data_IF_558572490097
#
_entry.id   IF_558572490097
#
_cell.length_a   1.000
_cell.length_b   1.000
_cell.length_c   1.000
_cell.angle_alpha   90.00
_cell.angle_beta   90.00
_cell.angle_gamma   90.00
#
_symmetry.space_group_name_H-M   'P 1'
#
loop_
_entity.id
_entity.type
_entity.pdbx_description
1 polymer ?
#
# COMPACT_ATOMS: atom_id res chain seq x y z
N UNK A 1 -21.66 -23.01 10.31
CA UNK A 1 -21.75 -21.54 9.60
C UNK A 1 -21.90 -20.54 10.18
N UNK A 2 -20.88 -19.40 10.71
CA UNK A 2 -21.08 -18.16 11.95
C UNK A 2 -20.56 -16.84 11.00
N UNK A 3 -21.59 -16.34 10.71
CA UNK A 3 -21.98 -15.07 10.12
C UNK A 3 -20.96 -14.19 10.94
N UNK A 4 -19.67 -14.26 11.11
CA UNK A 4 -18.76 -12.69 11.86
C UNK A 4 -19.94 -11.52 10.86
N UNK A 5 -20.50 -10.26 11.96
CA UNK A 5 -21.00 -9.54 11.82
C UNK A 5 -19.61 -8.74 12.17
N UNK A 6 -19.73 -7.60 11.26
CA UNK A 6 -18.51 -6.51 11.21
C UNK A 6 -19.40 -5.67 12.11
N UNK A 7 -18.84 -4.74 13.16
CA UNK A 7 -19.26 -3.89 14.19
C UNK A 7 -19.21 -3.23 13.10
N UNK A 8 -19.86 -2.24 13.19
CA UNK A 8 -20.58 -0.96 12.49
C UNK A 8 -19.66 0.42 13.56
N UNK A 9 -18.80 1.17 13.00
CA UNK A 9 -18.11 2.10 13.99
C UNK A 9 -17.88 3.63 13.08
N UNK A 10 -19.07 4.64 13.46
CA UNK A 10 -18.91 6.03 13.06
C UNK A 10 -16.96 6.43 13.62
N UNK A 11 -16.65 7.28 12.18
CA UNK A 11 -15.24 7.97 12.36
C UNK A 11 -14.82 6.75 11.61
N UNK A 12 -14.26 5.62 11.59
CA UNK A 12 -13.62 4.21 11.93
C UNK A 12 -12.19 4.53 10.93
N UNK A 13 -11.59 4.91 10.56
CA UNK A 13 -10.16 4.67 10.28
C UNK A 13 -9.30 4.17 11.18
N UNK A 14 -9.26 3.29 10.96
CA UNK A 14 -7.92 2.39 12.13
C UNK A 14 -6.57 3.25 11.39
N UNK A 15 -5.51 3.18 11.81
CA UNK A 15 -4.70 3.46 11.33
C UNK A 15 -3.42 2.94 10.29
N UNK A 16 -3.31 2.53 9.50
CA UNK A 16 -2.89 1.71 8.31
C UNK A 16 -1.51 1.43 10.09
N UNK A 17 -0.60 2.60 10.12
CA UNK A 17 -0.10 2.05 11.55
C UNK A 17 -1.24 0.89 12.75
N UNK A 18 -1.55 0.75 13.20
CA UNK A 18 -2.33 0.40 13.80
C UNK A 18 -2.50 -1.43 12.96
N UNK A 19 -2.63 -1.37 12.33
CA UNK A 19 -3.02 -2.42 11.39
C UNK A 19 -1.66 -3.48 11.12
N UNK A 20 -0.39 -2.37 10.84
CA UNK A 20 0.59 -3.53 10.36
C UNK A 20 1.36 -3.95 11.80
N UNK A 21 1.31 -2.71 13.12
CA UNK A 21 1.90 -2.76 13.88
C UNK A 21 1.14 -4.61 15.18
N UNK A 22 0.20 -4.41 14.88
CA UNK A 22 -0.95 -6.21 15.43
C UNK A 22 -0.53 -6.97 14.25
N UNK A 23 -0.28 -6.82 13.24
CA UNK A 23 0.13 -7.88 12.44
C UNK A 23 1.47 -8.15 12.69
N UNK A 24 2.70 -7.33 12.60
CA UNK A 24 4.29 -7.26 13.52
C UNK A 24 3.84 -8.10 14.78
N UNK A 25 3.12 -7.85 15.89
CA UNK A 25 2.99 -8.39 16.64
C UNK A 25 2.66 -9.44 17.28
N UNK A 26 2.07 -9.89 16.29
CA UNK A 26 1.05 -11.35 16.47
C UNK A 26 2.10 -12.08 15.53
N UNK A 27 3.18 -11.72 14.65
CA UNK A 27 4.02 -13.05 14.20
C UNK A 27 5.20 -12.74 15.54
N UNK A 28 5.74 -11.72 15.63
CA UNK A 28 6.85 -11.60 17.03
C UNK A 28 5.98 -13.04 17.98
N UNK A 29 4.64 -13.05 18.44
CA UNK A 29 4.46 -13.53 19.18
C UNK A 29 4.66 -15.55 18.75
N UNK A 30 4.65 -15.71 17.34
CA UNK A 30 4.75 -16.91 16.36
C UNK A 30 6.24 -17.15 16.75
N UNK A 31 6.87 -16.19 16.42
CA UNK A 31 8.14 -16.12 16.77
C UNK A 31 8.99 -16.94 18.02
N UNK A 32 8.12 -16.28 19.62
CA UNK A 32 8.64 -16.74 20.55
C UNK A 32 8.92 -18.00 21.10
N UNK A 33 9.76 -18.17 21.52
CA UNK A 33 11.13 -19.29 21.82
C UNK A 33 10.54 -19.59 23.45
N UNK A 34 9.96 -21.01 23.68
CA UNK A 34 9.61 -21.41 25.09
C UNK A 34 10.47 -22.12 25.64
N UNK A 35 11.69 -22.29 25.09
CA UNK A 35 13.39 -22.87 25.77
C UNK A 35 14.05 -21.41 25.97
N UNK A 36 14.03 -21.87 27.94
CA UNK A 36 14.68 -20.85 28.69
C UNK A 36 16.08 -21.25 28.78
N UNK A 37 17.21 -20.35 27.75
CA UNK A 37 18.95 -20.20 28.15
C UNK A 37 19.07 -20.38 29.66
N UNK A 38 18.22 -18.98 30.41
CA UNK A 38 17.81 -18.86 31.97
C UNK A 38 18.58 -20.47 32.73
N UNK A 39 18.24 -21.31 32.16
CA UNK A 39 18.15 -22.75 32.84
C UNK A 39 19.42 -23.60 32.90
N UNK A 40 20.37 -22.51 32.19
CA UNK A 40 21.79 -23.19 31.91
C UNK A 40 22.36 -22.75 33.23
N UNK A 41 23.90 -23.62 33.40
CA UNK A 41 24.41 -23.38 34.72
C UNK A 41 25.45 -22.40 34.77
N UNK A 42 25.81 -21.65 33.84
CA UNK A 42 26.36 -20.07 33.97
C UNK A 42 25.77 -19.37 32.65
N UNK A 43 25.58 -17.80 33.34
CA UNK A 43 25.13 -17.03 32.38
C UNK A 43 26.27 -16.77 31.13
N UNK A 44 27.27 -16.99 31.05
CA UNK A 44 28.11 -16.93 29.61
C UNK A 44 28.36 -18.30 29.27
N UNK A 45 27.23 -19.63 29.31
CA UNK A 45 27.77 -20.55 28.98
C UNK A 45 27.67 -20.76 27.01
N UNK A 46 26.79 -19.93 27.02
CA UNK A 46 26.40 -19.59 25.36
C UNK A 46 27.71 -19.62 24.31
N UNK A 47 28.24 -18.41 25.03
CA UNK A 47 29.57 -17.99 24.21
C UNK A 47 30.59 -18.62 24.74
N UNK A 48 30.37 -19.60 25.86
CA UNK A 48 32.09 -20.53 26.17
C UNK A 48 31.37 -22.29 25.16
N UNK A 49 30.47 -22.55 24.33
CA UNK A 49 29.93 -23.34 24.10
C UNK A 49 29.90 -22.89 22.35
N UNK A 50 30.64 -21.79 21.98
CA UNK A 50 30.16 -21.43 20.63
C UNK A 50 31.52 -20.93 20.09
N UNK A 51 32.30 -20.60 21.04
CA UNK A 51 33.63 -19.24 20.59
C UNK A 51 35.16 -20.15 20.32
N UNK A 52 34.98 -21.24 21.17
CA UNK A 52 36.82 -21.56 20.94
C UNK A 52 36.47 -23.48 21.31
N UNK A 53 37.76 -24.14 20.87
CA UNK A 53 37.64 -25.52 21.01
C UNK A 53 37.45 -25.85 22.95
N UNK A 54 36.56 -26.46 22.94
CA UNK A 54 36.30 -26.93 24.53
C UNK A 54 37.06 -27.93 24.58
N UNK A 55 38.54 -28.00 25.48
CA UNK A 55 39.04 -29.37 25.91
C UNK A 55 38.69 -29.41 27.27
N UNK A 56 38.70 -30.61 27.56
CA UNK A 56 38.43 -31.20 28.82
C UNK A 56 38.94 -30.08 30.40
N UNK A 57 40.39 -29.01 30.17
CA UNK A 57 40.53 -28.38 31.17
C UNK A 57 39.66 -27.24 31.00
N UNK A 58 39.49 -26.37 29.99
CA UNK A 58 38.35 -25.46 29.78
C UNK A 58 37.47 -25.39 30.01
N UNK A 59 36.92 -26.52 30.00
CA UNK A 59 35.67 -27.32 30.74
C UNK A 59 35.61 -26.90 31.93
N UNK A 60 36.48 -27.60 32.59
CA UNK A 60 36.56 -27.78 34.19
C UNK A 60 36.97 -26.45 34.53
N UNK A 61 37.79 -25.32 34.12
CA UNK A 61 37.71 -23.88 34.61
C UNK A 61 36.55 -23.95 34.52
N UNK A 62 36.21 -24.11 33.95
CA UNK A 62 34.66 -23.08 33.13
C UNK A 62 33.77 -23.77 34.35
N UNK A 63 33.16 -25.15 34.18
CA UNK A 63 32.03 -25.51 35.03
C UNK A 63 32.80 -25.89 36.45
N UNK A 64 33.74 -25.92 37.18
CA UNK A 64 34.08 -26.24 38.56
C UNK A 64 34.71 -25.13 39.32
N UNK A 65 34.63 -24.44 40.75
CA UNK A 65 35.25 -24.05 41.71
C UNK A 65 36.71 -24.33 41.78
N UNK A 66 37.37 -23.01 41.94
CA UNK A 66 39.04 -22.76 42.38
C UNK A 66 39.16 -24.13 43.55
N UNK A 67 40.57 -24.89 42.90
CA UNK A 67 40.79 -26.16 44.05
C UNK A 67 40.11 -26.96 43.97
N UNK A 68 38.87 -27.50 42.81
CA UNK A 68 38.04 -29.20 42.45
C UNK A 68 39.50 -29.94 41.90
N UNK A 69 40.43 -29.40 41.40
CA UNK A 69 41.56 -30.23 40.45
C UNK A 69 42.78 -30.55 41.53
N UNK A 70 42.59 -30.18 42.66
CA UNK A 70 43.91 -30.74 43.17
C UNK A 70 43.74 -31.60 44.28
N UNK A 71 43.50 -32.81 43.55
CA UNK A 71 43.46 -34.03 43.77
C UNK A 71 44.61 -34.85 42.66
N UNK A 72 45.42 -36.13 43.41
CA UNK A 72 46.40 -36.73 43.19
C UNK A 72 46.01 -36.92 41.74
N UNK A 73 46.40 -37.51 40.49
CA UNK A 73 45.57 -38.08 39.48
C UNK A 73 46.39 -39.85 39.76
N UNK A 74 45.62 -40.81 39.37
CA UNK A 74 45.53 -42.03 38.81
C UNK A 74 45.45 -42.66 37.31
N UNK A 75 45.84 -43.99 37.05
CA UNK A 75 45.67 -44.91 35.91
C UNK A 75 43.95 -44.25 35.77
N UNK A 76 42.87 -44.70 36.66
CA UNK A 76 41.62 -44.49 36.33
C UNK A 76 40.75 -43.06 35.66
N UNK A 77 41.84 -42.52 36.47
CA UNK A 77 41.75 -40.97 36.41
C UNK A 77 42.47 -40.66 34.50
N UNK A 78 43.61 -41.05 33.90
CA UNK A 78 43.84 -41.02 33.00
C UNK A 78 43.04 -41.36 31.75
N UNK A 79 42.42 -42.87 32.14
CA UNK A 79 41.87 -43.43 31.07
C UNK A 79 40.43 -42.36 31.37
N UNK A 80 39.63 -41.97 31.78
CA UNK A 80 38.60 -40.94 31.62
C UNK A 80 39.06 -39.99 31.33
N UNK A 81 39.60 -39.31 31.73
CA UNK A 81 40.36 -37.86 30.88
C UNK A 81 40.86 -38.43 29.29
N UNK A 82 40.93 -39.57 28.65
CA UNK A 82 41.27 -40.17 27.44
C UNK A 82 40.25 -40.05 26.72
N UNK A 83 38.98 -40.90 27.50
CA UNK A 83 37.55 -40.63 26.93
C UNK A 83 36.66 -39.76 26.57
N UNK A 84 36.76 -38.58 27.69
CA UNK A 84 36.19 -37.25 27.78
C UNK A 84 36.75 -36.14 26.75
N UNK A 85 38.11 -36.47 26.25
CA UNK A 85 38.91 -35.86 25.39
C UNK A 85 38.97 -35.69 23.95
N UNK A 86 38.92 -37.37 24.36
CA UNK A 86 38.35 -38.26 22.37
C UNK A 86 36.57 -37.50 22.20
N UNK A 87 35.78 -37.81 23.00
CA UNK A 87 34.73 -37.63 23.49
C UNK A 87 34.34 -35.77 22.21
N UNK A 88 35.00 -35.07 22.89
CA UNK A 88 35.25 -33.42 22.44
C UNK A 88 35.59 -33.24 21.62
N UNK A 89 36.92 -33.46 20.96
CA UNK A 89 37.54 -33.36 19.86
C UNK A 89 36.91 -34.45 18.45
N UNK A 90 36.20 -35.54 18.52
CA UNK A 90 35.54 -36.11 17.73
C UNK A 90 33.36 -35.31 17.54
N UNK A 91 33.42 -34.82 18.26
CA UNK A 91 31.68 -34.55 18.33
C UNK A 91 31.79 -32.68 17.85
N UNK A 92 33.21 -32.06 18.50
CA UNK A 92 33.36 -31.08 17.93
C UNK A 92 32.16 -29.93 18.23
N UNK A 93 31.30 -29.90 19.30
CA UNK A 93 30.04 -29.60 19.16
C UNK A 93 29.97 -27.90 18.90
N UNK A 94 30.99 -27.14 19.24
CA UNK A 94 31.92 -25.68 19.07
C UNK A 94 31.64 -25.05 18.27
N UNK A 95 32.10 -25.66 16.79
CA UNK A 95 31.76 -25.30 15.30
C UNK A 95 30.81 -25.35 15.07
N UNK A 96 30.19 -26.38 14.89
CA UNK A 96 28.62 -26.69 14.63
C UNK A 96 27.85 -25.43 15.64
N UNK A 97 27.71 -25.46 16.87
CA UNK A 97 27.16 -24.88 17.24
C UNK A 97 27.29 -23.21 17.27
N UNK A 98 28.11 -22.93 16.78
CA UNK A 98 29.15 -21.42 16.02
C UNK A 98 28.37 -20.65 15.11
N UNK A 99 28.02 -21.94 14.24
CA UNK A 99 27.93 -21.50 12.90
C UNK A 99 26.19 -21.73 13.10
N UNK A 100 25.43 -22.36 13.77
CA UNK A 100 24.00 -22.25 14.03
C UNK A 100 23.43 -20.62 14.33
N UNK A 101 24.53 -20.26 15.79
CA UNK A 101 24.43 -18.95 16.44
C UNK A 101 24.44 -17.82 15.35
N UNK A 102 25.53 -17.98 14.67
CA UNK A 102 25.84 -16.98 13.60
C UNK A 102 24.86 -16.50 12.47
N UNK A 103 24.39 -18.20 11.90
CA UNK A 103 22.66 -18.13 11.11
C UNK A 103 21.67 -17.50 11.85
N UNK A 104 21.61 -17.72 12.99
CA UNK A 104 20.14 -17.21 13.81
C UNK A 104 20.04 -16.13 13.87
N UNK A 105 21.71 -15.29 13.99
CA UNK A 105 21.72 -13.99 14.35
C UNK A 105 21.47 -13.05 12.92
N UNK A 106 21.81 -13.83 11.67
CA UNK A 106 21.47 -13.31 10.22
C UNK A 106 20.41 -13.27 10.06
N UNK A 107 19.35 -14.23 10.77
CA UNK A 107 18.54 -14.39 10.57
C UNK A 107 17.20 -12.87 11.41
N UNK A 108 17.75 -13.20 12.23
CA UNK A 108 17.36 -11.95 13.30
C UNK A 108 17.72 -10.40 12.38
N UNK A 109 18.51 -10.54 12.04
CA UNK A 109 19.15 -9.06 11.47
C UNK A 109 18.04 -8.93 9.66
N UNK A 110 17.72 -10.10 9.49
CA UNK A 110 16.74 -10.14 8.26
C UNK A 110 15.03 -9.67 8.86
N UNK A 111 14.94 -10.82 9.95
CA UNK A 111 13.87 -9.78 10.13
C UNK A 111 13.26 -8.90 10.95
N UNK A 112 14.33 -8.30 11.38
CA UNK A 112 14.02 -7.09 11.73
C UNK A 112 14.35 -5.67 10.71
N UNK A 113 15.20 -5.92 9.56
CA UNK A 113 15.31 -5.52 8.54
C UNK A 113 13.90 -5.00 7.30
N UNK A 114 13.21 -6.40 7.36
CA UNK A 114 11.89 -6.15 7.22
C UNK A 114 10.53 -5.91 7.61
N UNK A 115 10.99 -5.96 8.70
CA UNK A 115 10.12 -5.17 9.99
C UNK A 115 10.29 -3.48 9.93
N UNK A 116 11.37 -3.21 10.04
CA UNK A 116 11.84 -1.22 10.12
C UNK A 116 11.19 -1.11 8.79
N UNK A 117 11.21 -1.68 7.52
CA UNK A 117 11.57 -1.28 5.89
C UNK A 117 9.81 -0.98 6.21
N UNK A 118 8.93 -1.98 6.58
CA UNK A 118 7.62 -1.60 6.61
C UNK A 118 7.02 -0.79 7.64
N UNK A 119 7.59 -0.82 8.81
CA UNK A 119 7.20 0.21 9.88
C UNK A 119 7.55 1.86 9.43
N UNK A 120 9.02 2.40 8.30
CA UNK A 120 9.03 2.80 7.26
C UNK A 120 8.37 3.83 6.34
N UNK A 121 7.72 2.76 5.75
CA UNK A 121 6.79 3.20 4.75
C UNK A 121 5.14 3.43 5.34
N UNK A 122 5.31 3.06 6.21
CA UNK A 122 3.49 3.26 6.88
C UNK A 122 3.06 4.96 6.79
N UNK A 123 4.45 6.19 6.99
CA UNK A 123 3.75 7.40 7.20
C UNK A 123 3.37 7.74 5.76
N UNK A 124 4.22 7.41 4.64
CA UNK A 124 4.62 7.71 3.41
C UNK A 124 2.77 6.97 2.46
N UNK A 125 2.65 5.96 2.84
CA UNK A 125 0.83 5.26 2.34
C UNK A 125 0.08 6.15 3.12
N UNK A 126 0.25 6.72 4.27
CA UNK A 126 -1.06 7.56 4.95
C UNK A 126 -1.05 8.74 4.21
N UNK A 127 -0.02 9.09 4.01
CA UNK A 127 -0.17 10.64 3.10
C UNK A 127 -1.02 10.36 1.69
N UNK A 128 0.06 9.42 0.86
CA UNK A 128 -1.07 8.96 -0.64
C UNK A 128 -2.35 8.50 -0.24
N UNK A 129 -2.77 7.57 1.03
CA UNK A 129 -4.02 7.53 1.02
C UNK A 129 -4.61 8.46 1.54
N UNK A 130 -4.17 9.69 2.27
CA UNK A 130 -5.33 10.86 2.20
C UNK A 130 -4.96 11.98 1.02
N UNK A 131 -4.17 12.23 0.28
CA UNK A 131 -3.68 12.94 -1.25
C UNK A 131 -5.31 12.14 -1.74
N UNK A 132 -5.28 11.12 -2.28
CA UNK A 132 -6.03 9.70 -3.06
C UNK A 132 -7.51 10.06 -2.52
N UNK A 133 -8.11 10.24 -1.33
CA UNK A 133 -9.24 10.52 -0.69
C UNK A 133 -9.84 11.70 -0.90
N UNK A 134 -8.68 12.72 -0.88
CA UNK A 134 -8.66 14.22 -1.31
C UNK A 134 -9.05 14.57 -2.84
N UNK A 135 -8.26 13.70 -3.52
CA UNK A 135 -8.27 13.66 -5.19
C UNK A 135 -9.54 12.94 -5.78
N UNK A 136 -10.28 11.79 -4.65
CA UNK A 136 -11.42 11.63 -5.02
C UNK A 136 -12.53 12.48 -5.27
N UNK A 137 -12.67 13.36 -3.74
CA UNK A 137 -13.56 14.09 -3.36
C UNK A 137 -13.84 15.32 -4.69
N UNK A 138 -12.61 15.81 -4.74
CA UNK A 138 -12.09 17.07 -5.83
C UNK A 138 -12.41 16.84 -7.33
N UNK A 139 -12.04 15.48 -7.61
CA UNK A 139 -13.06 14.78 -9.24
C UNK A 139 -14.87 14.67 -8.83
N UNK A 140 -15.07 14.31 -7.95
CA UNK A 140 -16.61 14.23 -7.93
C UNK A 140 -16.93 15.47 -8.01
N UNK A 141 -16.31 16.21 -7.34
CA UNK A 141 -17.14 17.91 -7.27
C UNK A 141 -16.76 18.36 -8.80
N UNK A 142 -15.87 18.01 -8.95
CA UNK A 142 -15.51 18.69 -10.79
C UNK A 142 -16.28 17.93 -11.90
N UNK A 143 -16.64 16.77 -11.67
CA UNK A 143 -17.45 16.25 -12.47
C UNK A 143 -19.24 16.80 -12.19
N UNK A 144 -19.25 17.04 -11.22
CA UNK A 144 -20.74 17.52 -11.02
C UNK A 144 -20.70 18.98 -11.28
N UNK A 145 -19.72 19.41 -11.28
CA UNK A 145 -19.80 20.93 -11.72
C UNK A 145 -19.94 20.84 -13.39
N UNK A 146 -19.23 19.52 -14.07
CA UNK A 146 -19.44 18.95 -15.75
C UNK A 146 -20.81 19.29 -15.89
N UNK A 147 -21.60 18.24 -14.98
CA UNK A 147 -22.82 17.72 -15.62
C UNK A 147 -23.70 19.07 -15.57
N UNK A 148 -23.83 19.88 -14.15
CA UNK A 148 -24.25 20.85 -14.02
C UNK A 148 -24.88 22.03 -15.47
N UNK A 149 -22.99 21.69 -15.36
CA UNK A 149 -22.70 23.16 -16.93
C UNK A 149 -23.26 22.47 -18.30
N UNK A 150 -23.62 21.72 -18.63
CA UNK A 150 -23.90 20.79 -19.31
C UNK A 150 -25.32 21.13 -19.41
N UNK A 151 -25.91 20.40 -18.36
CA UNK A 151 -27.41 20.42 -18.28
C UNK A 151 -27.88 22.34 -18.90
N UNK A 152 -27.33 23.57 -17.89
CA UNK A 152 -27.82 24.68 -17.88
C UNK A 152 -27.67 24.85 -19.37
N UNK A 153 -26.40 24.27 -19.98
CA UNK A 153 -25.99 25.03 -21.60
C UNK A 153 -26.92 24.59 -22.47
N UNK A 154 -27.61 23.74 -22.69
CA UNK A 154 -28.40 22.95 -23.21
C UNK A 154 -29.74 23.41 -22.98
N UNK A 155 -30.20 24.13 -21.94
CA UNK A 155 -31.58 24.64 -21.69
C UNK A 155 -31.35 26.33 -22.58
N UNK A 156 -29.74 26.62 -21.93
CA UNK A 156 -29.51 27.91 -22.86
C UNK A 156 -29.87 28.71 -24.42
N UNK A 157 -29.14 26.93 -24.67
CA UNK A 157 -28.69 27.55 -26.45
C UNK A 157 -30.32 26.97 -26.79
N UNK A 158 -31.44 25.96 -26.05
CA UNK A 158 -32.34 25.85 -26.55
C UNK A 158 -33.60 27.20 -26.42
N UNK A 159 -33.21 27.81 -25.45
CA UNK A 159 -33.85 29.33 -25.30
C UNK A 159 -33.09 30.38 -26.56
N UNK A 160 -32.12 30.67 -26.54
CA UNK A 160 -31.57 31.04 -27.72
C UNK A 160 -32.22 30.47 -29.33
N UNK A 161 -32.19 29.27 -29.74
CA UNK A 161 -32.76 28.88 -30.94
C UNK A 161 -34.68 29.79 -30.72
N UNK A 162 -35.36 29.15 -29.97
CA UNK A 162 -36.58 29.82 -29.97
C UNK A 162 -37.05 31.24 -30.21
N UNK A 163 -35.92 32.24 -28.88
CA UNK A 163 -36.12 33.47 -29.33
C UNK A 163 -35.83 34.02 -30.84
N UNK A 164 -34.35 33.41 -31.29
CA UNK A 164 -34.39 33.80 -32.41
C UNK A 164 -34.88 33.42 -33.89
N UNK A 165 -35.80 32.09 -33.43
CA UNK A 165 -36.96 31.60 -34.08
C UNK A 165 -37.66 32.33 -34.69
N UNK A 166 -38.45 32.86 -33.15
CA UNK A 166 -39.37 33.62 -33.14
C UNK A 166 -39.51 35.02 -33.98
N UNK A 167 -37.97 35.51 -33.87
CA UNK A 167 -37.61 36.93 -34.55
C UNK A 167 -37.72 36.61 -36.01
N UNK A 168 -37.49 35.49 -36.58
CA UNK A 168 -37.35 35.64 -38.01
C UNK A 168 -38.25 35.41 -38.26
N UNK A 169 -39.59 34.77 -37.53
CA UNK A 169 -40.60 34.65 -38.13
C UNK A 169 -41.49 35.76 -38.18
N UNK A 170 -41.19 36.63 -37.06
CA UNK A 170 -41.87 38.01 -36.99
C UNK A 170 -40.97 39.29 -38.16
N UNK A 171 -39.40 39.03 -38.27
CA UNK A 171 -39.21 39.58 -39.59
C UNK A 171 -39.87 39.45 -40.86
N UNK A 172 -39.68 37.91 -41.14
CA UNK A 172 -40.44 37.42 -42.31
C UNK A 172 -41.68 38.27 -42.13
N UNK A 173 -42.73 37.99 -41.42
CA UNK A 173 -44.27 38.90 -41.67
C UNK A 173 -44.46 40.29 -42.06
N UNK A 174 -42.85 40.86 -41.32
CA UNK A 174 -42.92 42.20 -41.71
C UNK A 174 -42.45 42.42 -43.44
N UNK A 175 -41.34 41.74 -43.79
CA UNK A 175 -41.30 41.61 -44.90
C UNK A 175 -42.31 41.43 -46.24
N UNK A 176 -43.20 40.63 -45.58
CA UNK A 176 -44.33 39.99 -46.66
C UNK A 176 -44.98 41.12 -46.67
N UNK A 177 -45.64 41.76 -45.83
CA UNK A 177 -46.72 42.73 -45.38
C UNK A 177 -46.37 43.69 -45.67
N UNK A 178 -44.38 44.26 -46.16
CA UNK A 178 -44.32 45.69 -46.97
C UNK A 178 -44.11 44.90 -48.45
N UNK A 179 -44.20 43.61 -48.87
CA UNK A 179 -44.46 43.63 -50.37
C UNK A 179 -45.76 43.67 -51.09
N UNK A 180 -46.64 44.20 -49.61
CA UNK A 180 -48.08 44.61 -50.41
C UNK A 180 -48.32 45.67 -51.46
N UNK A 181 -49.02 45.66 -52.37
CA UNK A 181 -48.51 46.45 -53.32
C UNK A 181 -49.35 48.07 -52.92
N UNK A 182 -50.27 48.17 -51.90
CA UNK A 182 -50.71 49.04 -51.15
C UNK A 182 -49.50 49.50 -50.15
N UNK A 183 -49.23 49.55 -49.68
CA UNK A 183 -47.53 49.61 -48.46
C UNK A 183 -46.70 50.64 -49.05
N UNK A 184 -46.71 51.75 -48.59
CA UNK A 184 -45.62 52.88 -48.91
C UNK A 184 -44.19 52.32 -47.88
N UNK A 185 -43.11 51.34 -49.04
CA UNK A 185 -41.99 50.94 -48.25
C UNK A 185 -41.28 51.94 -47.77
N UNK A 186 -41.14 52.12 -46.52
CA UNK A 186 -40.07 52.80 -45.07
C UNK A 186 -38.67 51.73 -45.46
N UNK A 187 -38.33 52.24 -46.03
CA UNK A 187 -36.50 52.09 -45.85
C UNK A 187 -35.82 51.77 -44.88
N UNK A 188 -36.33 52.55 -43.62
CA UNK A 188 -35.90 52.58 -42.37
C UNK A 188 -36.54 50.72 -42.06
N UNK A 189 -37.36 50.59 -41.81
CA UNK A 189 -38.19 49.63 -41.61
C UNK A 189 -37.75 48.13 -41.87
N UNK A 190 -37.41 48.23 -43.23
CA UNK A 190 -36.57 47.20 -44.12
C UNK A 190 -35.38 47.28 -43.89
N UNK A 191 -34.57 47.53 -43.24
CA UNK A 191 -33.06 47.98 -42.87
C UNK A 191 -33.24 47.39 -41.44
N UNK A 192 -34.07 47.78 -40.67
CA UNK A 192 -34.26 47.20 -39.92
C UNK A 192 -34.65 45.83 -39.56
N UNK A 193 -35.82 45.22 -40.32
CA UNK A 193 -36.06 43.77 -40.50
C UNK A 193 -34.89 42.75 -40.94
N UNK A 194 -33.71 43.59 -42.20
CA UNK A 194 -32.77 42.78 -42.43
C UNK A 194 -31.63 42.62 -41.61
N UNK A 195 -31.84 43.76 -40.79
CA UNK A 195 -30.64 43.70 -39.35
C UNK A 195 -31.01 42.51 -38.86
N UNK A 196 -32.29 42.49 -38.19
CA UNK A 196 -33.26 41.34 -37.54
C UNK A 196 -32.86 40.22 -37.66
N UNK A 197 -32.88 39.69 -38.80
CA UNK A 197 -33.10 38.87 -39.58
C UNK A 197 -31.42 37.96 -39.96
N UNK A 198 -30.68 38.76 -40.12
CA UNK A 198 -29.24 38.48 -39.95
C UNK A 198 -28.46 38.53 -38.62
N UNK A 199 -29.04 38.78 -37.51
CA UNK A 199 -28.58 38.70 -36.27
C UNK A 199 -29.54 37.30 -35.77
N UNK A 200 -30.49 37.11 -35.91
CA UNK A 200 -31.00 35.88 -35.14
C UNK A 200 -30.54 34.91 -36.31
N UNK A 201 -30.04 34.57 -37.51
CA UNK A 201 -29.49 33.79 -37.89
C UNK A 201 -27.83 33.27 -37.66
N UNK A 202 -27.12 34.43 -37.46
CA UNK A 202 -25.82 34.41 -36.46
C UNK A 202 -26.23 33.68 -35.45
N UNK A 203 -27.48 34.14 -34.25
CA UNK A 203 -27.56 33.34 -33.19
C UNK A 203 -27.94 32.19 -33.30
N UNK A 204 -28.63 31.68 -34.22
CA UNK A 204 -28.36 30.30 -34.43
C UNK A 204 -27.48 29.49 -35.17
N UNK A 205 -26.70 30.10 -35.77
CA UNK A 205 -25.49 29.08 -36.93
C UNK A 205 -24.57 29.91 -34.69
N UNK A 206 -24.56 30.70 -34.12
CA UNK A 206 -23.69 30.13 -32.87
C UNK A 206 -24.25 29.32 -31.81
N UNK A 207 -25.68 29.20 -31.70
CA UNK A 207 -25.94 28.07 -30.93
C UNK A 207 -25.58 26.82 -31.43
N UNK A 208 -25.44 26.41 -32.36
CA UNK A 208 -25.45 25.27 -33.36
C UNK A 208 -23.99 24.42 -33.09
N UNK A 209 -23.39 25.75 -33.54
CA UNK A 209 -21.78 25.57 -33.63
C UNK A 209 -21.28 25.50 -31.93
N UNK A 210 -21.67 26.23 -30.87
CA UNK A 210 -21.82 25.55 -29.65
C UNK A 210 -22.29 24.29 -29.38
N UNK A 211 -23.73 23.95 -29.62
CA UNK A 211 -23.96 22.37 -29.15
C UNK A 211 -22.99 21.14 -30.04
N UNK A 212 -22.52 21.96 -30.93
CA UNK A 212 -21.64 20.73 -31.59
C UNK A 212 -20.26 20.59 -30.58
N UNK A 213 -19.67 21.83 -30.22
CA UNK A 213 -18.51 21.88 -29.57
C UNK A 213 -18.83 21.13 -28.33
N UNK A 214 -20.01 21.54 -27.58
CA UNK A 214 -20.28 21.16 -26.38
C UNK A 214 -20.21 19.00 -26.17
N UNK A 215 -20.88 18.99 -27.55
CA UNK A 215 -20.90 17.12 -27.90
C UNK A 215 -19.62 16.86 -28.07
N UNK A 216 -18.52 17.14 -28.85
CA UNK A 216 -17.53 17.09 -28.95
C UNK A 216 -16.24 17.07 -27.58
N UNK A 217 -16.91 18.23 -26.87
CA UNK A 217 -16.16 18.21 -25.25
C UNK A 217 -16.23 17.06 -24.67
N UNK A 218 -18.19 16.77 -24.92
CA UNK A 218 -18.62 15.42 -23.73
C UNK A 218 -18.60 14.12 -24.12
N UNK A 219 -18.33 14.14 -25.66
CA UNK A 219 -17.99 12.94 -26.32
C UNK A 219 -16.79 12.21 -26.07
N UNK A 220 -15.49 13.09 -25.83
CA UNK A 220 -14.53 12.74 -25.64
C UNK A 220 -13.84 12.18 -24.34
N UNK A 221 -14.91 12.40 -23.13
CA UNK A 221 -14.81 12.49 -21.33
C UNK A 221 -15.49 10.52 -21.33
N UNK A 222 -15.94 9.69 -22.75
CA UNK A 222 -16.66 8.75 -21.97
C UNK A 222 -15.87 7.41 -21.94
N UNK A 223 -15.19 7.51 -21.65
CA UNK A 223 -13.89 6.41 -21.31
C UNK A 223 -13.77 6.41 -19.50
N UNK A 224 -14.64 5.28 -18.93
CA UNK A 224 -14.25 5.13 -17.57
C UNK A 224 -13.11 4.07 -17.59
N UNK A 225 -12.26 4.50 -16.97
CA UNK A 225 -10.80 3.59 -16.68
C UNK A 225 -11.57 2.97 -15.37
N UNK A 226 -11.36 1.46 -15.44
CA UNK A 226 -11.41 0.34 -14.26
C UNK A 226 -9.18 0.36 -14.22
N UNK A 227 -9.60 0.09 -12.55
CA UNK A 227 -8.00 -0.62 -12.85
C UNK A 227 -8.37 -1.37 -11.52
N UNK A 228 -7.61 -2.95 -12.58
CA UNK A 228 -7.60 -4.18 -11.98
C UNK A 228 -6.09 -4.14 -11.74
N UNK A 229 -6.59 -5.54 -10.75
CA UNK A 229 -5.43 -5.68 -9.77
C UNK A 229 -4.40 -6.71 -10.52
N UNK A 230 -3.20 -6.82 -10.27
CA UNK A 230 -1.98 -7.74 -10.89
C UNK A 230 -0.88 -8.00 -9.23
N UNK A 231 -0.94 -9.41 -8.90
CA UNK A 231 -0.12 -10.10 -8.58
C UNK A 231 1.54 -10.04 -8.95
N UNK A 232 2.35 -10.08 -7.33
CA UNK A 232 3.97 -10.70 -7.49
C UNK A 232 4.31 -11.58 -7.45
N UNK A 233 5.48 -12.53 -7.56
CA UNK A 233 5.97 -13.27 -7.43
C UNK A 233 6.58 -13.42 -6.03
N UNK A 234 6.45 -14.73 -5.80
CA UNK A 234 7.11 -15.11 -4.29
C UNK A 234 8.73 -15.45 -4.36
N UNK A 235 9.25 -15.31 -3.00
CA UNK A 235 10.75 -14.91 -2.85
C UNK A 235 10.99 -16.33 -2.39
N UNK A 236 12.10 -16.78 -2.47
CA UNK A 236 12.44 -18.34 -2.04
C UNK A 236 13.77 -17.89 -0.99
N UNK A 237 13.05 -18.79 0.11
CA UNK A 237 13.92 -18.16 1.43
C UNK A 237 14.72 -19.49 1.85
N UNK A 238 16.53 -19.40 1.65
CA UNK A 238 17.39 -20.90 2.11
C UNK A 238 17.75 -21.24 3.91
N UNK A 239 17.97 -20.01 4.35
CA UNK A 239 18.22 -19.97 5.35
C UNK A 239 17.35 -20.22 6.76
N UNK A 240 16.38 -20.49 6.79
CA UNK A 240 15.94 -21.38 8.01
C UNK A 240 16.00 -22.73 7.79
N UNK A 241 15.81 -23.13 6.42
CA UNK A 241 16.28 -24.90 5.71
C UNK A 241 17.58 -25.28 6.23
N UNK A 242 18.45 -24.23 6.64
CA UNK A 242 19.91 -24.47 6.52
C UNK A 242 20.32 -24.72 8.09
N UNK A 243 19.82 -24.06 8.53
CA UNK A 243 19.62 -23.77 10.03
C UNK A 243 18.86 -25.18 10.56
N UNK A 244 17.83 -25.74 10.13
CA UNK A 244 17.56 -26.98 10.44
C UNK A 244 18.38 -28.01 10.27
N UNK A 245 18.80 -27.97 9.51
CA UNK A 245 20.08 -29.36 8.89
C UNK A 245 20.88 -29.64 10.18
N UNK A 246 21.66 -27.88 10.42
CA UNK A 246 22.45 -28.15 11.19
C UNK A 246 22.21 -28.90 12.24
N UNK A 247 21.07 -27.68 12.64
CA UNK A 247 20.59 -28.30 14.26
C UNK A 247 20.30 -29.89 14.15
N UNK A 248 20.03 -30.46 13.36
CA UNK A 248 19.61 -31.90 12.78
C UNK A 248 21.24 -32.58 12.80
N UNK A 249 22.04 -32.24 12.60
CA UNK A 249 23.41 -33.02 12.58
C UNK A 249 24.33 -32.75 13.68
N UNK A 250 24.21 -31.78 14.74
CA UNK A 250 24.26 -31.63 15.78
C UNK A 250 24.53 -32.39 17.19
N UNK A 251 22.76 -32.80 16.57
CA UNK A 251 22.00 -33.05 17.55
C UNK A 251 21.96 -35.13 17.16
N UNK A 252 22.59 -34.98 16.04
CA UNK A 252 22.62 -36.69 16.08
C UNK A 252 24.95 -36.58 16.50
N UNK A 253 25.20 -35.83 16.17
CA UNK A 253 26.65 -35.87 17.02
C UNK A 253 26.87 -35.88 18.44
N UNK A 254 26.00 -34.76 19.11
CA UNK A 254 26.38 -34.66 20.50
C UNK A 254 25.39 -36.33 21.34
N UNK A 255 24.52 -37.28 20.65
CA UNK A 255 24.17 -38.37 21.11
C UNK A 255 25.28 -39.30 21.05
N UNK A 256 26.60 -39.04 20.86
CA UNK A 256 27.66 -39.90 20.76
C UNK A 256 28.38 -39.35 22.22
N UNK A 257 27.85 -38.10 22.98
CA UNK A 257 28.34 -37.62 24.55
C UNK A 257 27.75 -38.88 25.25
N UNK A 258 26.72 -39.41 25.03
CA UNK A 258 26.43 -40.59 25.75
C UNK A 258 27.16 -41.97 26.50
N UNK A 259 28.33 -41.18 27.02
CA UNK A 259 29.48 -42.14 27.47
C UNK A 259 28.69 -42.19 28.88
N UNK A 260 29.15 -44.08 29.10
CA UNK A 260 28.60 -44.84 30.18
C UNK A 260 29.73 -45.23 31.35
N UNK A 261 30.57 -44.17 31.56
CA UNK A 261 31.37 -44.26 32.76
C UNK A 261 30.81 -44.31 34.25
N UNK A 262 31.35 -44.80 34.82
CA UNK A 262 31.07 -45.39 36.38
C UNK A 262 32.44 -45.37 37.08
N UNK A 263 32.70 -44.84 37.80
CA UNK A 263 34.24 -44.32 38.51
C UNK A 263 34.02 -43.98 40.19
N UNK A 264 35.05 -45.17 41.13
CA UNK A 264 35.08 -44.15 42.34
C UNK A 264 36.08 -43.63 42.09
N UNK A 265 37.06 -43.49 41.57
CA UNK A 265 38.09 -42.36 41.60
C UNK A 265 37.71 -40.92 41.86
N UNK A 266 38.06 -40.28 42.72
CA UNK A 266 38.09 -38.62 42.97
C UNK A 266 38.35 -37.68 42.07
N UNK A 267 39.31 -37.84 41.06
CA UNK A 267 39.24 -36.97 40.30
C UNK A 267 38.43 -36.81 39.67
N UNK A 268 38.19 -38.49 38.97
CA UNK A 268 37.44 -38.83 37.71
C UNK A 268 36.01 -38.50 37.73
N UNK A 269 35.65 -38.64 38.86
CA UNK A 269 34.22 -37.94 39.48
C UNK A 269 33.86 -36.45 39.28
N UNK A 270 35.61 -35.87 39.74
CA UNK A 270 35.34 -34.65 39.24
C UNK A 270 35.36 -34.04 37.45
N UNK A 271 35.96 -34.89 36.87
CA UNK A 271 35.93 -34.51 35.67
C UNK A 271 34.62 -34.95 34.68
N UNK A 272 34.10 -36.30 35.15
CA UNK A 272 32.85 -36.33 34.47
C UNK A 272 31.54 -35.62 35.22
N UNK A 273 31.77 -35.13 36.63
CA UNK A 273 30.71 -34.07 36.77
C UNK A 273 30.71 -32.79 35.83
N UNK A 274 31.62 -32.49 36.03
CA UNK A 274 32.01 -31.40 35.17
C UNK A 274 31.37 -31.32 33.51
N UNK A 275 31.76 -32.35 32.68
CA UNK A 275 31.49 -33.10 31.59
C UNK A 275 30.46 -33.45 31.10
N UNK A 276 29.26 -33.80 32.55
CA UNK A 276 28.02 -33.78 32.55
C UNK A 276 27.05 -32.59 31.97
N UNK A 277 27.97 -31.64 32.76
CA UNK A 277 26.94 -29.92 33.14
C UNK A 277 27.46 -29.76 31.92
N UNK A 278 28.47 -29.68 30.72
CA UNK A 278 28.52 -29.37 30.04
C UNK A 278 27.88 -30.10 28.93
N UNK A 279 27.57 -31.24 29.01
CA UNK A 279 26.59 -31.97 27.69
C UNK A 279 25.12 -31.17 28.26
N UNK A 280 24.71 -31.43 29.95
CA UNK A 280 23.23 -30.35 29.65
C UNK A 280 23.32 -29.41 29.13
N UNK A 281 24.13 -28.28 29.26
CA UNK A 281 23.71 -27.16 28.63
C UNK A 281 23.99 -26.96 27.18
N UNK A 282 25.15 -28.10 26.19
CA UNK A 282 24.73 -28.66 25.05
C UNK A 282 23.53 -28.76 24.18
N UNK A 283 22.90 -29.94 24.82
CA UNK A 283 21.63 -30.48 24.97
C UNK A 283 20.13 -29.16 24.90
N UNK A 284 20.53 -28.26 26.15
CA UNK A 284 19.65 -27.35 25.95
C UNK A 284 19.75 -26.16 25.29
N UNK A 285 20.77 -25.62 24.54
CA UNK A 285 21.25 -25.16 23.59
C UNK A 285 20.62 -25.59 22.31
N UNK A 286 20.89 -26.87 21.85
CA UNK A 286 20.15 -27.50 20.85
C UNK A 286 18.85 -27.39 20.89
N UNK A 287 17.76 -27.72 21.73
CA UNK A 287 16.75 -27.43 22.14
C UNK A 287 16.38 -26.03 21.70
N UNK A 288 17.19 -25.31 22.43
CA UNK A 288 17.07 -24.18 22.32
C UNK A 288 16.65 -23.25 20.06
N UNK A 289 17.81 -23.80 19.68
CA UNK A 289 17.84 -23.31 18.74
C UNK A 289 17.13 -24.49 17.58
N UNK A 290 16.96 -25.73 18.16
CA UNK A 290 15.51 -26.55 17.60
C UNK A 290 14.17 -25.85 17.23
N UNK A 291 14.16 -25.29 18.39
CA UNK A 291 12.52 -25.07 18.63
C UNK A 291 12.52 -23.43 17.92
N UNK A 292 13.75 -22.55 18.05
CA UNK A 292 13.98 -21.52 17.21
C UNK A 292 14.05 -21.38 15.70
N UNK A 293 14.95 -22.17 15.02
CA UNK A 293 14.57 -22.47 13.55
C UNK A 293 13.30 -22.59 13.16
N UNK A 294 12.56 -23.76 13.71
CA UNK A 294 10.81 -23.91 13.87
C UNK A 294 10.40 -22.62 13.80
N UNK A 295 10.33 -22.01 14.94
CA UNK A 295 9.04 -20.83 15.37
C UNK A 295 9.67 -19.16 13.94
N UNK A 296 11.13 -19.13 13.66
CA UNK A 296 11.77 -18.42 12.94
C UNK A 296 11.21 -18.61 11.62
N UNK A 297 11.32 -19.94 11.56
CA UNK A 297 10.96 -19.79 9.91
C UNK A 297 9.48 -19.85 9.40
N UNK A 298 8.77 -20.76 10.71
CA UNK A 298 7.32 -20.24 10.42
C UNK A 298 6.96 -18.47 10.05
N UNK A 299 7.93 -17.42 11.04
CA UNK A 299 7.23 -16.29 11.61
C UNK A 299 7.54 -15.21 10.30
N UNK A 300 8.82 -16.17 9.72
CA UNK A 300 9.36 -14.90 9.07
C UNK A 300 8.73 -15.30 7.22
N UNK A 301 8.22 -16.45 6.93
CA UNK A 301 7.10 -16.64 6.17
C UNK A 301 5.64 -15.90 6.27
N UNK A 302 4.88 -15.44 7.94
CA UNK A 302 4.28 -14.99 8.18
C UNK A 302 4.04 -13.14 7.79
N UNK A 303 5.91 -12.81 8.31
CA UNK A 303 6.17 -11.90 7.82
C UNK A 303 6.87 -11.47 6.75
N UNK A 304 6.88 -12.25 5.52
CA UNK A 304 7.60 -11.65 4.05
C UNK A 304 6.28 -12.04 3.08
N UNK A 305 4.87 -12.52 3.64
CA UNK A 305 3.88 -12.48 3.19
C UNK A 305 2.70 -10.97 3.49
N UNK A 306 3.28 -10.70 4.79
CA UNK A 306 2.94 -9.39 5.09
C UNK A 306 3.17 -8.51 4.41
N UNK A 307 4.87 -8.62 4.34
CA UNK A 307 5.20 -7.12 3.66
C UNK A 307 5.06 -7.37 1.74
N UNK A 308 4.36 -8.50 1.49
CA UNK A 308 4.36 -8.67 0.12
C UNK A 308 3.36 -7.87 -0.10
N UNK A 309 2.04 -8.55 0.64
CA UNK A 309 0.54 -7.59 0.55
C UNK A 309 0.87 -6.24 0.79
N UNK A 310 1.89 -5.75 1.91
CA UNK A 310 1.90 -4.09 2.03
C UNK A 310 2.47 -3.80 0.88
N UNK A 311 3.49 -4.21 0.19
CA UNK A 311 3.81 -3.44 -1.04
C UNK A 311 3.26 -3.80 -2.54
N UNK A 312 1.99 -4.43 -2.50
CA UNK A 312 0.86 -4.38 -3.34
C UNK A 312 0.21 -3.33 -3.84
N UNK A 313 -0.37 -3.09 -2.21
CA UNK A 313 -1.39 -2.34 -1.77
C UNK A 313 -0.98 -1.02 -2.36
N UNK A 314 0.36 -0.87 -1.72
CA UNK A 314 1.39 0.63 -2.01
C UNK A 314 1.05 0.73 -3.50
N UNK A 315 1.74 0.26 -4.42
CA UNK A 315 1.73 0.18 -5.72
C UNK A 315 0.24 0.86 -6.16
N UNK A 316 -0.29 -0.40 -6.01
CA UNK A 316 -2.34 0.17 -6.61
C UNK A 316 -2.26 1.29 -6.30
N UNK A 317 -1.93 2.16 -4.76
CA UNK A 317 -2.56 3.50 -4.56
C UNK A 317 -1.73 4.48 -4.87
N UNK A 318 -0.53 4.40 -5.42
CA UNK A 318 0.47 5.30 -5.78
C UNK A 318 -0.32 4.90 -7.27
N UNK A 319 -0.33 4.26 -7.76
CA UNK A 319 -1.05 4.22 -9.49
C UNK A 319 -2.43 4.56 -9.36
N UNK A 320 -3.07 4.44 -8.14
CA UNK A 320 -4.64 5.27 -8.28
C UNK A 320 -4.03 7.18 -8.06
N UNK A 321 -2.98 7.08 -7.64
CA UNK A 321 -3.04 8.55 -7.41
C UNK A 321 -2.52 9.47 -8.56
N UNK A 322 -1.42 8.82 -9.36
CA UNK A 322 -1.20 9.28 -10.60
C UNK A 322 -2.45 9.04 -11.59
N UNK A 323 -3.31 8.48 -11.50
CA UNK A 323 -4.27 8.50 -12.50
C UNK A 323 -5.50 9.36 -12.03
N UNK A 324 -5.91 9.36 -10.75
CA UNK A 324 -6.81 10.16 -10.06
C UNK A 324 -6.50 11.65 -10.10
N UNK A 325 -5.12 12.18 -10.21
CA UNK A 325 -4.26 13.65 -10.91
C UNK A 325 -4.50 13.71 -12.21
N UNK A 326 -4.07 12.50 -13.09
CA UNK A 326 -4.58 12.73 -14.35
C UNK A 326 -5.93 13.05 -15.07
N UNK A 327 -7.29 12.58 -14.36
CA UNK A 327 -8.43 12.35 -14.40
C UNK A 327 -8.74 14.16 -13.87
N UNK A 328 -8.35 14.56 -12.80
CA UNK A 328 -8.65 16.00 -12.26
C UNK A 328 -8.09 16.71 -12.98
N UNK A 329 -7.02 16.85 -13.79
CA UNK A 329 -6.53 17.62 -14.40
C UNK A 329 -7.30 17.76 -15.94
N UNK A 330 -7.32 16.73 -16.28
CA UNK A 330 -8.69 16.67 -17.34
C UNK A 330 -10.39 17.37 -17.45
N UNK A 331 -10.28 17.02 -16.23
CA UNK A 331 -12.05 17.36 -15.85
C UNK A 331 -11.49 18.66 -15.75
N UNK A 332 -10.76 19.60 -15.11
CA UNK A 332 -10.37 20.82 -14.63
C UNK A 332 -10.18 22.04 -16.22
N UNK A 333 -9.35 21.14 -17.20
CA UNK A 333 -9.78 21.70 -18.72
C UNK A 333 -10.66 21.67 -19.28
N UNK A 334 -11.51 20.51 -19.26
CA UNK A 334 -13.02 20.35 -19.69
C UNK A 334 -13.86 21.36 -18.89
N UNK A 335 -13.95 21.63 -18.05
CA UNK A 335 -15.09 22.90 -16.88
C UNK A 335 -14.41 24.13 -17.42
N UNK A 336 -13.03 24.49 -17.53
CA UNK A 336 -12.56 25.66 -18.49
C UNK A 336 -13.12 25.92 -19.87
N UNK A 337 -12.97 25.23 -20.96
CA UNK A 337 -13.65 25.40 -21.91
C UNK A 337 -14.88 25.66 -21.69
N UNK A 338 -15.87 24.61 -20.89
CA UNK A 338 -16.99 24.75 -20.61
C UNK A 338 -17.51 26.26 -20.71
N UNK A 339 -16.94 26.54 -19.54
CA UNK A 339 -17.16 28.17 -19.01
C UNK A 339 -16.50 29.56 -19.88
N UNK A 340 -15.51 29.08 -20.87
CA UNK A 340 -15.15 29.72 -21.98
C UNK A 340 -16.85 29.81 -22.87
N UNK A 341 -17.19 28.58 -23.08
CA UNK A 341 -18.52 28.57 -24.13
C UNK A 341 -19.43 29.27 -23.68
N UNK A 342 -19.56 29.19 -22.48
CA UNK A 342 -21.01 29.76 -21.55
C UNK A 342 -20.69 30.60 -21.51
N UNK A 343 -19.74 31.98 -21.93
CA UNK A 343 -19.59 33.43 -21.70
C UNK A 343 -20.57 33.64 -23.15
N UNK A 344 -19.36 32.97 -24.61
CA UNK A 344 -19.87 33.31 -25.46
C UNK A 344 -21.74 33.43 -26.09
N UNK A 345 -21.86 32.04 -25.19
CA UNK A 345 -23.61 31.71 -25.65
C UNK A 345 -24.50 32.76 -24.61
N UNK A 346 -23.54 33.24 -23.25
CA UNK A 346 -24.39 34.25 -22.63
C UNK A 346 -24.49 35.57 -23.27
N UNK A 347 -23.24 35.78 -24.03
CA UNK A 347 -23.59 37.44 -24.66
C UNK A 347 -24.29 37.17 -25.77
N UNK A 348 -24.39 36.12 -26.24
CA UNK A 348 -25.40 36.25 -27.50
C UNK A 348 -26.67 35.68 -26.83
N UNK A 349 -26.88 35.32 -25.90
CA UNK A 349 -28.34 35.46 -25.22
C UNK A 349 -28.61 37.13 -24.83
N UNK A 350 -27.90 37.52 -24.13
CA UNK A 350 -28.02 38.79 -23.60
C UNK A 350 -28.50 40.15 -25.06
N UNK A 351 -27.47 39.79 -26.27
CA UNK A 351 -28.02 40.89 -27.42
C UNK A 351 -29.09 39.81 -28.33
N UNK A 352 -29.52 38.69 -28.22
CA UNK A 352 -30.93 38.14 -28.71
C UNK A 352 -31.80 38.71 -27.56
N UNK A 353 -31.89 38.86 -26.66
CA UNK A 353 -32.83 38.98 -25.44
C UNK A 353 -32.85 40.77 -25.45
N UNK A 354 -31.98 41.63 -25.55
CA UNK A 354 -31.81 42.72 -26.18
C UNK A 354 -32.36 43.20 -26.67
N UNK A 355 -32.66 42.51 -28.13
CA UNK A 355 -32.96 42.86 -29.38
C UNK A 355 -34.22 42.67 -29.57
N UNK A 356 -34.83 41.72 -28.74
CA UNK A 356 -35.93 41.05 -28.47
C UNK A 356 -36.98 41.81 -27.88
N UNK A 357 -36.68 42.82 -27.02
CA UNK A 357 -37.23 43.47 -26.20
C UNK A 357 -37.46 44.90 -27.38
N UNK A 358 -36.53 45.05 -27.72
CA UNK A 358 -36.76 46.57 -28.49
C UNK A 358 -37.64 45.64 -30.14
N UNK A 359 -38.20 44.49 -30.23
CA UNK A 359 -39.45 43.85 -31.06
C UNK A 359 -40.37 43.81 -30.30
N UNK A 360 -40.57 44.31 -29.20
CA UNK A 360 -41.70 45.26 -28.85
C UNK A 360 -42.03 46.82 -29.69
N UNK A 361 -41.42 46.95 -30.78
CA UNK A 361 -41.51 48.10 -31.39
C UNK A 361 -41.47 49.44 -30.68
N UNK A 362 -40.95 50.45 -31.34
CA UNK A 362 -41.38 51.73 -31.11
C UNK A 362 -43.10 51.69 -31.13
N UNK A 363 -43.98 52.34 -30.83
CA UNK A 363 -45.27 52.48 -30.53
C UNK A 363 -45.65 52.62 -31.67
N UNK A 364 -45.33 52.93 -33.52
CA UNK A 364 -45.35 52.68 -34.48
C UNK A 364 -45.29 51.12 -35.05
N UNK A 365 -44.23 50.16 -34.64
CA UNK A 365 -44.30 48.74 -34.94
C UNK A 365 -45.08 47.55 -34.52
N UNK A 366 -45.96 48.49 -33.26
CA UNK A 366 -47.40 47.68 -32.59
C UNK A 366 -48.35 47.46 -33.60
N UNK A 367 -48.80 49.18 -34.49
CA UNK A 367 -49.58 49.49 -34.72
C UNK A 367 -50.02 48.44 -36.12
N UNK A 368 -49.13 47.69 -36.54
CA UNK A 368 -49.30 46.67 -37.49
C UNK A 368 -49.77 44.95 -36.93
N UNK A 369 -49.97 45.14 -36.07
CA UNK A 369 -50.32 43.99 -35.34
C UNK A 369 -52.22 43.83 -34.76
N UNK A 370 -52.63 44.89 -35.69
CA UNK A 370 -54.48 45.30 -35.37
C UNK A 370 -54.95 45.56 -36.32
#
# INVERSE_FOLDING_TARGET
MMKHKHPSTSDGSVKLADIVENVIHRIKDTMKITVSLKRMKKKTSVEFLTKEMVTLESLCKFYLEEGKLDIPSTEETESIVKKISFALEYVEAHELLGEIKDDFNELKKLEFAIIREMLQQIPKEEIINTELRALKARMEIADQKSCDSVSSFHLTLRTIKRQANNTLAFANVCQNAMALPDYEASEEILETCANRKEMAQKAIKVADNAQEQVKKIWGNFKTRVRIDDFKTKEFENKLPGEMMKNVEKVKKDVSKFNLKIQTKDPKGLVYLGAFRMYVADVKLLISYYAEAAKKHKQGLGELLDAYYDFNAVRKTNELGRRKATATLEKLQKTNSKMEELGIVVHETKQTVQENCINAGGTEHERVLIF
#
